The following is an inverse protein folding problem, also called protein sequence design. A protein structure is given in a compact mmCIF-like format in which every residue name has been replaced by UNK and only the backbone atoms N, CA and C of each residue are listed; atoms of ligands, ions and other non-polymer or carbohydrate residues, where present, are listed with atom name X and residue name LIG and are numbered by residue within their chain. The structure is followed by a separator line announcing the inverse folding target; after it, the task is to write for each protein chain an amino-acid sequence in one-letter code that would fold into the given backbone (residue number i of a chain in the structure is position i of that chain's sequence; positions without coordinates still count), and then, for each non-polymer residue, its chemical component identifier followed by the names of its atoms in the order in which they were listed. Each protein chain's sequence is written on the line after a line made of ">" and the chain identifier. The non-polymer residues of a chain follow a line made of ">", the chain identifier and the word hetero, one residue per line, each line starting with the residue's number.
data_IF_814911867319
#
_entry.id   IF_814911867319
#
_cell.length_a   1.000
_cell.length_b   1.000
_cell.length_c   1.000
_cell.angle_alpha   90.00
_cell.angle_beta   90.00
_cell.angle_gamma   90.00
#
_symmetry.space_group_name_H-M   'P 1'
#
loop_
_entity.id
_entity.type
_entity.pdbx_description
1 polymer ?
#
# COMPACT_ATOMS: atom_id res chain seq x y z
N UNK A 1 -10.19 -2.69 8.62
CA UNK A 1 -10.44 -2.75 10.18
C UNK A 1 -10.91 -1.39 10.43
N UNK A 2 -10.57 -0.26 10.33
CA UNK A 2 -10.89 1.13 10.46
C UNK A 2 -12.24 1.76 10.03
N UNK A 3 -12.88 1.05 9.11
CA UNK A 3 -14.20 1.49 8.07
C UNK A 3 -14.26 1.44 6.49
N UNK A 4 -13.31 1.70 6.48
CA UNK A 4 -12.98 2.07 5.05
C UNK A 4 -14.05 0.94 4.02
N UNK A 5 -14.11 1.44 2.81
CA UNK A 5 -14.51 -0.08 1.80
C UNK A 5 -13.01 -0.07 0.71
N UNK A 6 -12.28 0.73 0.54
CA UNK A 6 -11.24 0.57 -0.28
C UNK A 6 -10.61 1.61 0.05
N UNK A 7 -9.25 1.59 -0.61
CA UNK A 7 -8.22 2.25 -0.80
C UNK A 7 -7.11 2.51 -1.65
N UNK A 8 -6.86 3.75 -1.55
CA UNK A 8 -5.64 4.25 -2.69
C UNK A 8 -4.79 4.26 -2.78
N UNK A 9 -3.78 3.62 -3.23
CA UNK A 9 -2.61 3.12 -3.62
C UNK A 9 -1.92 4.08 -4.32
N UNK A 10 -0.29 4.67 -3.69
CA UNK A 10 -0.02 5.75 -4.49
C UNK A 10 1.85 5.09 -4.41
N UNK A 11 2.43 5.00 -3.28
CA UNK A 11 3.76 4.49 -3.24
C UNK A 11 3.81 3.70 -3.71
N UNK A 12 3.24 2.46 -3.18
CA UNK A 12 2.93 1.47 -3.83
C UNK A 12 2.92 0.89 -4.93
N UNK A 13 2.12 1.77 -5.57
CA UNK A 13 1.99 0.88 -7.29
C UNK A 13 2.98 1.96 -8.45
N UNK A 14 3.34 2.59 -7.24
CA UNK A 14 4.54 3.25 -8.33
C UNK A 14 5.73 3.10 -8.56
N UNK A 15 5.88 1.43 -7.75
CA UNK A 15 7.22 0.71 -7.81
C UNK A 15 6.80 -0.20 -9.49
N UNK A 16 5.65 -0.31 -9.87
CA UNK A 16 5.30 -1.15 -10.92
C UNK A 16 6.67 -1.00 -12.06
N UNK A 17 6.69 -1.76 -12.77
CA UNK A 17 7.31 -1.56 -14.39
C UNK A 17 7.00 -0.22 -15.11
N UNK A 18 5.41 -0.54 -15.32
CA UNK A 18 4.49 0.38 -16.21
C UNK A 18 4.06 1.89 -15.42
N UNK A 19 4.87 1.87 -14.37
CA UNK A 19 4.57 2.83 -13.67
C UNK A 19 5.80 4.33 -14.49
N UNK A 20 4.85 5.17 -15.12
CA UNK A 20 5.75 6.23 -15.74
C UNK A 20 6.89 6.99 -14.65
N UNK A 21 6.48 6.70 -13.25
CA UNK A 21 7.67 7.56 -12.76
C UNK A 21 8.95 6.54 -12.52
N UNK A 22 8.96 5.43 -13.36
CA UNK A 22 10.36 4.31 -13.14
C UNK A 22 10.83 4.51 -11.68
N UNK A 23 10.05 4.04 -10.83
CA UNK A 23 10.37 4.13 -9.53
C UNK A 23 10.57 5.64 -8.41
N UNK A 24 10.13 6.00 -9.36
CA UNK A 24 10.14 7.71 -8.24
C UNK A 24 8.74 7.98 -8.34
N UNK A 25 8.23 8.73 -7.15
CA UNK A 25 6.77 8.84 -6.63
C UNK A 25 7.07 10.37 -5.91
N UNK A 26 5.95 11.09 -6.52
CA UNK A 26 5.43 12.33 -5.97
C UNK A 26 3.74 12.44 -5.56
N UNK A 27 3.99 13.35 -5.28
CA UNK A 27 1.85 14.07 -5.15
C UNK A 27 2.32 15.38 -5.52
N UNK A 28 1.03 16.17 -6.43
CA UNK A 28 0.73 16.72 -6.90
C UNK A 28 1.24 18.63 -6.29
N UNK A 29 1.35 18.37 -5.02
CA UNK A 29 1.69 19.26 -4.18
C UNK A 29 3.38 19.69 -4.02
N UNK A 30 4.14 18.88 -4.44
CA UNK A 30 5.70 18.61 -4.69
C UNK A 30 6.12 19.63 -5.59
N UNK A 31 4.78 20.11 -6.76
CA UNK A 31 5.44 21.29 -7.96
C UNK A 31 4.75 22.99 -7.66
N UNK A 32 4.49 22.82 -6.55
CA UNK A 32 3.63 23.97 -6.48
C UNK A 32 4.73 25.43 -5.89
N UNK A 33 4.95 26.16 -6.84
CA UNK A 33 5.92 27.11 -7.15
C UNK A 33 6.22 27.59 -5.77
N UNK A 34 5.78 28.45 -4.74
CA UNK A 34 5.69 29.11 -3.85
C UNK A 34 5.43 28.60 -2.27
N UNK A 35 4.97 27.52 -2.57
CA UNK A 35 4.98 26.63 -1.36
C UNK A 35 4.59 25.04 -1.61
N UNK A 36 5.83 24.35 -1.97
CA UNK A 36 6.20 23.13 -2.37
C UNK A 36 5.73 22.59 -0.61
N UNK A 37 5.33 21.26 -0.98
CA UNK A 37 4.37 20.32 0.26
C UNK A 37 4.88 18.94 0.19
N UNK A 38 5.14 18.93 -0.80
CA UNK A 38 5.54 17.33 -1.29
C UNK A 38 6.90 17.36 -1.44
N UNK A 39 7.64 15.99 -1.45
CA UNK A 39 8.72 15.57 -2.03
C UNK A 39 8.71 14.72 -2.50
N UNK A 40 9.95 14.67 -3.64
CA UNK A 40 9.69 13.00 -4.65
C UNK A 40 10.78 12.33 -3.88
N UNK A 41 10.24 11.15 -3.85
CA UNK A 41 10.81 10.07 -3.03
C UNK A 41 11.00 8.87 -3.99
N UNK A 42 12.20 8.42 -3.98
CA UNK A 42 12.75 6.99 -5.16
C UNK A 42 12.44 5.90 -4.52
N UNK A 43 11.06 5.15 -4.86
CA UNK A 43 10.45 4.16 -4.11
C UNK A 43 11.19 2.52 -5.02
N UNK A 44 11.74 3.39 -5.97
CA UNK A 44 12.23 1.92 -6.85
C UNK A 44 11.28 0.98 -7.49
N UNK A 45 12.18 0.04 -8.25
CA UNK A 45 10.99 -1.09 -8.94
C UNK A 45 10.99 -2.53 -8.07
N UNK A 46 9.99 -2.81 -8.28
CA UNK A 46 9.29 -4.31 -7.60
C UNK A 46 8.75 -5.31 -8.70
N UNK A 47 8.40 -4.87 -9.42
CA UNK A 47 7.80 -5.73 -10.25
C UNK A 47 6.82 -5.49 -11.13
N UNK A 48 6.02 -6.32 -11.95
CA UNK A 48 5.04 -5.85 -12.67
C UNK A 48 3.81 -5.34 -11.69
N UNK A 49 2.62 -4.40 -12.39
CA UNK A 49 1.58 -4.06 -11.55
C UNK A 49 0.71 -5.28 -11.10
N UNK A 50 0.88 -5.82 -12.33
CA UNK A 50 0.05 -7.22 -12.18
C UNK A 50 0.33 -8.21 -10.66
N UNK A 51 2.15 -8.66 -10.33
CA UNK A 51 2.78 -8.70 -9.59
C UNK A 51 2.61 -8.07 -8.39
N UNK A 52 2.32 -7.22 -8.24
CA UNK A 52 2.45 -5.88 -7.18
C UNK A 52 1.11 -6.10 -6.82
N UNK A 53 -0.01 -6.61 -7.20
CA UNK A 53 -1.47 -6.43 -6.86
C UNK A 53 -1.69 -8.19 -6.13
N UNK A 54 -1.65 -9.02 -7.63
CA UNK A 54 -1.67 -10.21 -6.95
C UNK A 54 -0.83 -11.29 -6.73
N UNK A 55 0.51 -10.77 -7.17
CA UNK A 55 1.62 -11.77 -6.45
C UNK A 55 2.04 -12.43 -8.17
N UNK A 56 2.80 -13.64 -7.87
CA UNK A 56 3.51 -14.13 -6.58
C UNK A 56 3.96 -12.99 -6.05
N UNK A 57 4.53 -13.20 -4.48
CA UNK A 57 4.85 -12.52 -3.72
C UNK A 57 6.81 -12.82 -3.71
N UNK A 58 7.51 -12.97 -4.25
CA UNK A 58 9.09 -13.37 -4.01
C UNK A 58 10.00 -13.34 -3.08
N UNK A 59 8.75 -12.37 -2.03
CA UNK A 59 10.01 -11.90 -1.12
C UNK A 59 9.18 -11.05 0.00
N UNK A 60 9.59 -11.03 1.35
CA UNK A 60 8.82 -10.85 2.63
C UNK A 60 8.66 -9.09 2.96
N UNK A 61 9.41 -8.52 2.00
CA UNK A 61 8.92 -6.73 2.16
C UNK A 61 7.68 -6.29 2.11
N UNK A 62 6.52 -7.05 1.36
CA UNK A 62 5.37 -6.46 1.71
C UNK A 62 4.61 -5.86 0.46
N UNK A 63 5.82 -5.85 -0.38
CA UNK A 63 5.95 -4.83 -1.71
C UNK A 63 5.28 -5.41 -2.90
N UNK A 64 4.43 -6.68 -2.81
CA UNK A 64 3.89 -7.83 -3.51
C UNK A 64 2.49 -8.51 -2.79
N UNK A 65 2.31 -8.55 -3.70
CA UNK A 65 0.69 -9.67 -3.80
C UNK A 65 -0.25 -8.92 -2.44
N UNK A 66 -0.60 -7.69 -2.83
CA UNK A 66 -1.45 -6.67 -1.76
C UNK A 66 -3.11 -7.81 -1.77
N UNK A 67 -3.06 -8.08 -2.98
CA UNK A 67 -5.09 -8.99 -2.31
C UNK A 67 -4.44 -9.99 -1.62
N UNK A 68 -3.67 -10.56 -2.12
CA UNK A 68 -3.22 -12.19 -1.22
C UNK A 68 -3.20 -11.81 0.18
N UNK A 69 -2.43 -10.51 0.17
CA UNK A 69 -2.65 -10.47 1.69
C UNK A 69 -3.61 -9.56 2.18
N UNK A 70 -4.26 -9.15 1.60
CA UNK A 70 -6.15 -8.60 2.45
C UNK A 70 -6.42 -10.12 2.69
N UNK A 71 -6.61 -11.07 1.71
CA UNK A 71 -7.66 -12.58 1.71
C UNK A 71 -6.76 -13.11 2.71
N UNK A 72 -5.30 -13.66 2.69
CA UNK A 72 -5.15 -14.13 3.92
C UNK A 72 -5.01 -13.25 5.39
N UNK A 73 -5.37 -11.73 5.43
CA UNK A 73 -5.84 -11.11 6.60
C UNK A 73 -7.44 -11.33 7.12
N UNK A 74 -7.89 -11.22 6.24
CA UNK A 74 -9.14 -11.64 6.06
C UNK A 74 -9.67 -13.15 6.76
N UNK A 75 -8.99 -13.92 6.22
CA UNK A 75 -8.99 -15.33 6.12
C UNK A 75 -8.63 -15.36 8.19
N UNK A 76 -7.55 -14.87 8.67
CA UNK A 76 -6.93 -15.18 9.90
C UNK A 76 -7.76 -14.61 11.18
N UNK A 77 -8.85 -13.21 10.69
CA UNK A 77 -9.71 -12.81 11.32
C UNK A 77 -11.13 -13.05 11.27
N UNK A 78 -10.99 -14.02 10.43
CA UNK A 78 -12.47 -14.89 10.37
C UNK A 78 -13.04 -14.33 9.37
N UNK A 79 -13.08 -13.18 9.15
CA UNK A 79 -14.35 -12.53 7.86
C UNK A 79 -14.19 -12.95 6.43
N UNK A 80 -15.08 -12.74 6.00
CA UNK A 80 -14.55 -13.22 4.01
C UNK A 80 -15.18 -12.33 3.23
N UNK A 81 -15.50 -10.70 3.89
CA UNK A 81 -16.10 -9.53 2.82
C UNK A 81 -15.19 -8.84 3.80
N UNK A 82 -14.91 -7.47 2.98
CA UNK A 82 -14.42 -6.35 3.60
C UNK A 82 -14.79 -5.87 4.28
N UNK A 83 -16.85 -5.88 4.24
CA UNK A 83 -17.45 -4.95 5.17
C UNK A 83 -17.41 -5.50 6.26
N UNK A 84 -17.47 -6.47 6.98
CA UNK A 84 -17.01 -7.15 7.84
C UNK A 84 -15.97 -7.13 8.46
N UNK A 85 -15.05 -7.35 7.49
CA UNK A 85 -13.46 -7.12 7.96
C UNK A 85 -13.41 -5.70 9.24
N UNK A 86 -14.67 -4.93 9.15
CA UNK A 86 -14.41 -3.55 9.73
C UNK A 86 -14.74 -3.73 10.90
N UNK A 87 -15.18 -4.96 11.85
CA UNK A 87 -15.78 -5.11 12.65
C UNK A 87 -14.82 -5.92 13.66
N UNK A 88 -13.35 -6.11 13.26
CA UNK A 88 -12.23 -6.77 13.43
C UNK A 88 -11.95 -5.79 14.70
N UNK A 89 -11.79 -6.38 15.86
CA UNK A 89 -10.97 -5.57 17.13
C UNK A 89 -9.68 -5.39 17.02
N UNK A 90 -9.11 -4.27 16.89
CA UNK A 90 -8.02 -3.43 17.33
C UNK A 90 -7.29 -2.87 18.24
N UNK A 91 -6.46 -3.20 18.14
CA UNK A 91 -5.27 -3.25 19.93
C UNK A 91 -4.47 -1.67 19.32
N UNK A 92 -4.41 -0.71 20.01
CA UNK A 92 -3.81 0.34 20.11
C UNK A 92 -2.18 0.19 20.22
N UNK A 93 -1.14 -0.11 19.76
CA UNK A 93 0.47 -0.42 20.42
C UNK A 93 0.86 0.80 20.86
N UNK A 94 1.54 1.06 22.19
CA UNK A 94 1.89 2.51 22.71
C UNK A 94 3.16 2.71 21.48
N UNK A 95 3.12 4.34 21.58
CA UNK A 95 4.44 4.46 20.78
C UNK A 95 5.85 4.57 21.51
N UNK A 96 6.43 3.56 20.70
CA UNK A 96 7.83 4.04 21.19
C UNK A 96 9.28 4.63 20.07
N UNK A 97 9.63 5.54 20.63
CA UNK A 97 10.21 5.93 19.49
C UNK A 97 11.48 4.92 19.63
N UNK A 98 11.82 4.54 18.26
CA UNK A 98 12.84 3.97 17.98
C UNK A 98 13.55 4.33 17.16
#
# INVERSE_FOLDING_TARGET
>A
ACGADAVMLGAAIARAEEAPGRGWHWGSEATHPDMPRGQRVHVGTTGTLEQILYGPSTRADSSLNFVGALKRTMASTGYSEVKDLQRAQVVVSPYSAS
#
